data_IF_242818141009
#
_entry.id   IF_242818141009
#
_cell.length_a   1.000
_cell.length_b   1.000
_cell.length_c   1.000
_cell.angle_alpha   90.00
_cell.angle_beta   90.00
_cell.angle_gamma   90.00
#
_symmetry.space_group_name_H-M   'P 1'
#
loop_
_entity.id
_entity.type
_entity.pdbx_description
1 polymer ?
#
# COMPACT_ATOMS: atom_id res chain seq x y z
N UNK A 1 -22.68 14.79 -9.11
CA UNK A 1 -22.70 13.87 -10.47
C UNK A 1 -23.82 12.57 -10.43
N UNK A 2 -24.92 12.43 -11.03
CA UNK A 2 -25.74 11.27 -10.81
C UNK A 2 -25.72 10.13 -10.72
N UNK A 3 -26.17 9.99 -9.18
CA UNK A 3 -25.68 8.48 -9.11
C UNK A 3 -26.60 7.80 -10.26
N UNK A 4 -25.90 6.92 -10.88
CA UNK A 4 -26.83 6.20 -12.37
C UNK A 4 -26.47 4.90 -11.26
N UNK A 5 -27.47 4.20 -11.82
CA UNK A 5 -27.37 3.02 -11.29
C UNK A 5 -27.32 1.69 -12.87
N UNK A 6 -27.27 3.01 -13.72
CA UNK A 6 -27.31 2.01 -15.06
C UNK A 6 -25.73 1.28 -15.45
N UNK A 7 -25.65 -0.14 -15.26
CA UNK A 7 -24.10 -1.27 -15.44
C UNK A 7 -24.01 -1.54 -16.78
N UNK A 8 -24.95 -1.73 -17.17
CA UNK A 8 -24.73 -2.08 -19.03
C UNK A 8 -23.80 -1.51 -19.37
N UNK A 9 -22.83 -1.54 -19.90
CA UNK A 9 -21.73 -1.61 -20.79
C UNK A 9 -20.45 -0.38 -20.27
N UNK A 10 -20.36 -0.97 -18.64
CA UNK A 10 -19.42 0.12 -18.31
C UNK A 10 -18.35 -0.84 -18.07
N UNK A 11 -17.10 0.25 -18.76
CA UNK A 11 -16.10 -0.65 -18.63
C UNK A 11 -15.14 0.29 -17.69
N UNK A 12 -14.64 -0.32 -16.61
CA UNK A 12 -14.10 0.00 -15.14
C UNK A 12 -12.40 0.70 -15.40
N UNK A 13 -11.87 -0.53 -15.79
CA UNK A 13 -10.52 -0.24 -15.84
C UNK A 13 -9.38 -0.28 -17.25
N UNK A 14 -10.08 -1.62 -17.55
CA UNK A 14 -10.04 -2.45 -19.26
C UNK A 14 -11.36 -2.59 -20.21
N UNK A 15 -10.84 -2.58 -21.39
CA UNK A 15 -11.93 -2.54 -22.06
C UNK A 15 -12.57 -4.15 -21.91
N UNK A 16 -11.42 -5.14 -21.41
CA UNK A 16 -12.00 -6.68 -20.86
C UNK A 16 -13.37 -6.95 -19.72
N UNK A 17 -12.41 -5.49 -18.83
CA UNK A 17 -13.40 -5.87 -17.73
C UNK A 17 -14.29 -4.96 -17.96
N UNK A 18 -15.40 -5.86 -18.55
CA UNK A 18 -17.10 -4.79 -18.90
C UNK A 18 -18.10 -5.54 -17.62
N UNK A 19 -18.92 -5.13 -17.31
CA UNK A 19 -19.86 -5.45 -16.27
C UNK A 19 -21.10 -4.89 -17.16
N UNK A 20 -21.50 -6.21 -17.10
CA UNK A 20 -22.56 -6.57 -17.75
C UNK A 20 -24.18 -6.99 -17.43
N UNK A 21 -23.87 -6.55 -15.72
CA UNK A 21 -25.32 -6.88 -15.03
C UNK A 21 -24.94 -6.81 -13.31
N UNK A 22 -25.82 -6.82 -12.44
CA UNK A 22 -25.90 -6.34 -11.17
C UNK A 22 -24.72 -7.02 -10.20
N UNK A 23 -24.23 -8.69 -10.87
CA UNK A 23 -23.69 -9.34 -10.40
C UNK A 23 -22.05 -9.22 -10.34
N UNK A 24 -21.95 -8.84 -11.78
CA UNK A 24 -20.07 -8.30 -12.17
C UNK A 24 -19.90 -6.78 -11.68
N UNK A 25 -21.25 -5.98 -11.02
CA UNK A 25 -21.16 -4.80 -10.19
C UNK A 25 -20.33 -4.98 -8.80
N UNK A 26 -21.19 -5.39 -8.32
CA UNK A 26 -20.48 -6.34 -6.62
C UNK A 26 -19.28 -6.83 -6.56
N UNK A 27 -19.10 -7.67 -8.20
CA UNK A 27 -17.70 -8.60 -8.08
C UNK A 27 -16.16 -6.99 -8.65
N UNK A 28 -16.96 -6.49 -9.23
CA UNK A 28 -15.92 -5.28 -9.43
C UNK A 28 -15.78 -4.54 -8.18
N UNK A 29 -16.80 -3.62 -7.51
CA UNK A 29 -16.42 -3.40 -6.08
C UNK A 29 -16.15 -4.07 -5.41
N UNK A 30 -15.87 -5.25 -5.12
CA UNK A 30 -14.79 -6.15 -4.10
C UNK A 30 -13.41 -6.14 -4.89
N UNK A 31 -13.34 -6.36 -6.07
CA UNK A 31 -11.82 -6.12 -6.99
C UNK A 31 -11.47 -4.98 -6.46
N UNK A 32 -12.11 -3.58 -6.27
CA UNK A 32 -11.78 -2.62 -6.53
C UNK A 32 -11.33 -2.39 -5.16
N UNK A 33 -12.06 -3.10 -3.98
CA UNK A 33 -11.90 -2.50 -2.87
C UNK A 33 -10.55 -3.87 -2.45
N UNK A 34 -9.87 -4.78 -3.07
CA UNK A 34 -8.91 -5.56 -3.13
C UNK A 34 -7.83 -4.92 -3.19
N UNK A 35 -7.44 -4.15 -4.62
CA UNK A 35 -6.77 -3.59 -5.19
C UNK A 35 -6.41 -2.01 -4.15
N UNK A 36 -7.49 -1.49 -3.46
CA UNK A 36 -6.76 -0.58 -2.59
C UNK A 36 -6.43 -0.93 -1.53
N UNK A 37 -6.65 -1.84 -0.81
CA UNK A 37 -6.89 -2.72 0.48
C UNK A 37 -4.90 -3.05 0.32
N UNK A 38 -4.78 -4.02 -0.83
CA UNK A 38 -3.07 -4.33 -1.46
C UNK A 38 -2.65 -3.39 -1.49
N UNK A 39 -2.51 -2.18 -2.65
CA UNK A 39 -1.74 -0.75 -2.32
C UNK A 39 -1.52 -0.31 -0.97
N UNK A 40 -2.64 0.07 -0.43
CA UNK A 40 -2.21 0.28 0.95
C UNK A 40 -1.01 -0.55 1.77
N UNK A 41 -1.39 -1.60 1.52
CA UNK A 41 -0.53 -2.79 2.59
C UNK A 41 0.68 -2.74 1.77
N UNK A 42 0.87 -2.63 0.50
CA UNK A 42 2.44 -2.53 -0.18
C UNK A 42 2.59 -1.29 0.10
N UNK A 43 2.24 0.06 0.53
CA UNK A 43 3.31 1.21 0.66
C UNK A 43 3.68 1.19 2.04
N UNK A 44 3.01 0.56 2.82
CA UNK A 44 3.13 0.46 4.20
C UNK A 44 4.88 -0.29 4.13
N UNK A 45 4.48 -1.42 3.46
CA UNK A 45 5.77 -2.49 3.55
C UNK A 45 7.07 -1.97 3.18
N UNK A 46 7.07 -1.03 1.65
CA UNK A 46 8.06 -0.32 1.50
C UNK A 46 8.41 0.89 2.21
N UNK A 47 7.64 2.00 3.03
CA UNK A 47 8.28 2.62 3.82
C UNK A 47 8.91 2.24 5.24
N UNK A 48 8.68 0.60 5.70
CA UNK A 48 9.19 -0.10 6.63
C UNK A 48 10.85 -0.55 6.09
N UNK A 49 10.86 -0.79 5.18
CA UNK A 49 12.01 -1.00 3.94
C UNK A 49 13.23 -0.03 3.74
N UNK A 50 12.41 1.44 3.78
CA UNK A 50 13.46 2.31 3.41
C UNK A 50 13.51 3.06 5.20
N UNK A 51 13.13 2.54 5.80
CA UNK A 51 13.21 3.11 7.26
C UNK A 51 14.42 2.03 8.14
N UNK A 52 14.26 1.09 7.44
CA UNK A 52 15.41 -0.13 8.28
C UNK A 52 16.80 0.40 7.60
N UNK A 53 16.79 0.93 6.22
CA UNK A 53 18.04 1.27 5.18
C UNK A 53 18.51 2.86 5.56
N UNK A 54 17.61 3.35 6.23
CA UNK A 54 17.88 5.19 7.09
C UNK A 54 18.24 4.99 7.86
N UNK A 55 18.03 3.90 8.85
CA UNK A 55 18.89 3.71 9.91
C UNK A 55 20.28 3.35 10.20
N UNK A 56 20.55 2.04 8.70
CA UNK A 56 21.50 1.53 8.39
C UNK A 56 23.07 2.40 7.67
N UNK A 57 22.05 3.47 7.26
CA UNK A 57 23.06 4.92 6.11
C UNK A 57 23.33 5.53 7.69
N UNK A 58 22.35 6.46 8.74
CA UNK A 58 22.49 6.72 9.58
C UNK A 58 23.89 6.59 10.54
N UNK A 59 23.59 5.23 10.75
CA UNK A 59 24.58 4.61 11.65
C UNK A 59 26.01 4.36 11.35
N UNK A 60 26.11 4.21 9.63
CA UNK A 60 27.28 4.60 8.99
C UNK A 60 28.13 5.92 9.15
N UNK A 61 27.08 6.76 8.87
CA UNK A 61 27.51 8.50 8.99
C UNK A 61 27.66 8.87 10.67
N UNK A 62 26.98 8.47 11.31
CA UNK A 62 27.63 9.08 12.76
C UNK A 62 27.79 8.06 13.86
N UNK A 63 29.21 7.74 13.61
CA UNK A 63 29.63 6.39 14.54
C UNK A 63 30.01 6.34 15.79
N UNK A 64 29.26 7.59 16.39
CA UNK A 64 29.89 8.47 17.84
C UNK A 64 27.92 8.08 18.44
N UNK A 65 26.83 7.86 18.12
CA UNK A 65 25.87 7.13 18.16
C UNK A 65 25.58 6.16 19.03
N UNK A 66 26.32 4.93 18.32
CA UNK A 66 26.16 3.67 18.47
C UNK A 66 27.19 3.55 19.82
N UNK A 67 28.29 4.44 20.35
CA UNK A 67 29.45 3.73 21.27
C UNK A 67 28.42 4.48 22.68
N UNK A 68 27.50 5.56 22.48
CA UNK A 68 27.48 6.08 23.71
C UNK A 68 25.79 5.12 24.51
N UNK A 69 25.36 4.49 23.51
CA UNK A 69 24.00 3.46 23.06
C UNK A 69 24.72 2.08 23.76
N UNK A 70 25.61 1.81 23.43
CA UNK A 70 26.34 0.24 23.99
C UNK A 70 26.77 0.84 25.34
N UNK A 71 27.48 2.15 26.22
CA UNK A 71 27.81 1.64 27.56
C UNK A 71 26.56 1.78 28.45
N UNK A 72 25.35 2.32 27.68
CA UNK A 72 24.47 2.26 28.66
C UNK A 72 23.69 0.87 28.70
N UNK A 73 23.91 -0.16 28.38
CA UNK A 73 23.17 -1.71 28.33
C UNK A 73 24.36 -2.66 29.18
N UNK A 74 25.04 -2.19 30.22
CA UNK A 74 25.40 -3.40 31.11
C UNK A 74 25.37 -2.51 32.42
N UNK A 75 25.11 -3.56 33.25
CA UNK A 75 24.49 -3.02 34.58
C UNK A 75 24.81 -1.64 35.59
#
# INVERSE_FOLDING_TARGET
MLFNWQVENTCVVFRWWHISGPFTMFLSCLAIFLIGAAYEWMRVYSIRLDQQWKEAEYLLHHPLFMLINNTTSYP
#
